data_IF_843385780767
#
_entry.id   IF_843385780767
#
_cell.length_a   1.000
_cell.length_b   1.000
_cell.length_c   1.000
_cell.angle_alpha   90.00
_cell.angle_beta   90.00
_cell.angle_gamma   90.00
#
_symmetry.space_group_name_H-M   'P 1'
#
loop_
_entity.id
_entity.type
_entity.pdbx_description
1 polymer ?
#
# COMPACT_ATOMS: atom_id res chain seq x y z
N UNK A 1 -2.17 -6.40 6.72
CA UNK A 1 -1.85 -5.12 7.05
C UNK A 1 -1.46 -4.46 8.18
N UNK A 2 -0.97 -4.69 9.04
CA UNK A 2 -0.75 -4.80 10.26
C UNK A 2 1.05 -4.08 10.42
N UNK A 3 1.72 -4.91 9.50
CA UNK A 3 3.57 -4.87 9.62
C UNK A 3 3.52 -3.44 8.52
N UNK A 4 2.47 -3.23 7.94
CA UNK A 4 2.42 -1.86 6.97
C UNK A 4 2.26 -0.77 7.77
N UNK A 5 0.50 -0.92 8.26
CA UNK A 5 0.10 0.46 9.04
C UNK A 5 -0.07 0.53 10.54
N UNK A 6 0.49 -0.74 11.20
CA UNK A 6 0.17 -0.87 12.53
C UNK A 6 -0.95 -1.59 12.93
N UNK A 7 -0.95 -1.63 14.24
CA UNK A 7 -2.33 -2.69 14.69
C UNK A 7 -3.57 -1.22 15.03
N UNK A 8 -4.67 -2.14 15.53
CA UNK A 8 -6.11 -1.47 15.54
C UNK A 8 -6.84 -1.21 14.72
N UNK A 9 -7.95 -0.93 14.92
CA UNK A 9 -9.03 -0.72 14.22
C UNK A 9 -9.05 0.30 13.80
N UNK A 10 -8.88 0.39 11.70
CA UNK A 10 -8.98 1.79 11.25
C UNK A 10 -9.99 1.66 10.02
N UNK A 11 -10.61 3.14 9.97
CA UNK A 11 -11.25 3.09 8.88
C UNK A 11 -10.64 2.96 7.53
N UNK A 12 -11.39 2.58 6.55
CA UNK A 12 -11.13 3.01 5.06
C UNK A 12 -10.06 3.94 4.53
N UNK A 13 -10.48 4.57 4.96
CA UNK A 13 -9.44 5.96 4.67
C UNK A 13 -8.53 5.94 5.47
N UNK A 14 -7.96 5.62 7.16
CA UNK A 14 -7.39 5.78 7.66
C UNK A 14 -5.95 4.67 6.84
N UNK A 15 -5.98 3.71 6.74
CA UNK A 15 -5.71 2.27 6.04
C UNK A 15 -5.17 2.99 4.76
N UNK A 16 -5.93 3.54 3.90
CA UNK A 16 -5.74 3.84 2.37
C UNK A 16 -4.28 5.20 2.92
N UNK A 17 -4.52 6.25 3.50
CA UNK A 17 -3.22 6.86 4.01
C UNK A 17 -2.19 6.68 4.24
N UNK A 18 -2.50 5.11 5.10
CA UNK A 18 -1.00 4.94 6.41
C UNK A 18 -0.48 3.79 5.30
N UNK A 19 -1.11 3.55 4.07
CA UNK A 19 -0.72 2.29 3.46
C UNK A 19 0.48 3.22 2.48
N UNK A 20 0.10 4.62 2.03
CA UNK A 20 0.79 5.52 1.20
C UNK A 20 1.36 6.00 1.98
N UNK A 21 1.44 6.84 3.21
CA UNK A 21 2.62 6.84 4.07
C UNK A 21 4.24 6.09 4.25
N UNK A 22 3.47 4.65 4.43
CA UNK A 22 4.58 3.54 4.18
C UNK A 22 5.18 3.60 3.20
N UNK A 23 4.37 3.90 1.73
CA UNK A 23 5.15 3.72 0.25
C UNK A 23 6.60 5.00 0.25
N UNK A 24 5.68 6.27 0.36
CA UNK A 24 6.42 7.45 0.56
C UNK A 24 8.02 7.72 1.70
N UNK A 25 7.81 7.08 2.73
CA UNK A 25 8.24 6.44 3.68
C UNK A 25 9.62 5.73 3.22
N UNK A 26 9.29 4.70 2.72
CA UNK A 26 10.12 3.61 1.92
C UNK A 26 10.46 4.08 0.32
N UNK A 27 10.23 4.81 -0.07
CA UNK A 27 10.38 5.11 -1.29
C UNK A 27 9.95 4.25 -2.63
N UNK A 28 8.62 3.61 -2.15
CA UNK A 28 8.84 2.42 -3.04
C UNK A 28 7.44 3.01 -4.49
N UNK A 29 7.95 3.97 -4.26
CA UNK A 29 7.09 4.60 -5.69
C UNK A 29 8.44 4.53 -6.78
N UNK A 30 8.14 4.36 -8.30
CA UNK A 30 9.24 4.10 -9.38
C UNK A 30 9.33 5.45 -9.75
N UNK A 31 10.54 5.46 -9.97
CA UNK A 31 11.93 6.46 -9.51
C UNK A 31 11.29 7.33 -11.45
N UNK A 32 10.65 6.47 -12.46
CA UNK A 32 10.49 7.42 -14.11
C UNK A 32 8.75 7.72 -13.66
N UNK A 33 7.79 6.58 -13.51
CA UNK A 33 6.83 6.60 -13.13
C UNK A 33 6.12 6.68 -11.25
N UNK A 34 6.12 7.50 -11.15
CA UNK A 34 5.45 8.04 -9.74
C UNK A 34 4.32 7.18 -9.26
N UNK A 35 3.69 7.42 -10.28
CA UNK A 35 2.17 6.57 -10.25
C UNK A 35 2.28 5.03 -10.11
N UNK A 36 3.23 4.42 -10.30
CA UNK A 36 3.62 3.05 -10.23
C UNK A 36 4.19 2.94 -8.92
N UNK A 37 3.91 1.43 -8.27
CA UNK A 37 4.13 1.35 -6.59
C UNK A 37 4.87 0.01 -7.17
N UNK A 38 5.91 0.07 -6.17
CA UNK A 38 7.46 -0.91 -6.03
C UNK A 38 7.07 -1.65 -5.01
N UNK A 39 6.03 -2.76 -4.59
CA UNK A 39 6.19 -3.43 -3.23
C UNK A 39 7.12 -3.99 -2.72
N UNK A 40 7.67 -3.53 -1.83
CA UNK A 40 8.29 -4.63 -0.87
C UNK A 40 7.78 -5.55 -0.49
N UNK A 41 8.82 -6.82 0.33
CA UNK A 41 7.95 -8.12 1.03
C UNK A 41 6.73 -7.83 1.55
N UNK A 42 7.06 -6.54 2.49
CA UNK A 42 5.56 -6.27 3.37
C UNK A 42 4.42 -5.59 2.83
N UNK A 43 4.79 -4.79 1.79
CA UNK A 43 3.46 -4.36 1.48
C UNK A 43 3.26 -4.98 0.36
N UNK A 44 4.07 -5.75 -0.26
CA UNK A 44 3.79 -6.96 -1.43
C UNK A 44 3.01 -7.99 -0.75
N UNK A 45 2.71 -8.17 0.28
CA UNK A 45 1.82 -9.51 1.30
C UNK A 45 0.39 -8.95 1.02
N UNK A 46 0.17 -7.42 1.30
CA UNK A 46 -0.98 -6.83 0.92
C UNK A 46 -1.32 -6.68 -0.55
N UNK A 47 -0.90 -6.01 -0.89
CA UNK A 47 -0.58 -5.19 -2.91
C UNK A 47 -0.29 -6.82 -3.64
N UNK A 48 -0.17 -7.45 -3.53
CA UNK A 48 1.05 -8.18 -4.33
C UNK A 48 2.34 -7.71 -4.67
N UNK A 49 2.82 -8.66 -4.97
CA UNK A 49 4.82 -8.52 -5.60
C UNK A 49 5.22 -7.83 -6.89
N UNK A 50 3.65 -7.80 -7.66
CA UNK A 50 4.14 -6.94 -9.04
C UNK A 50 4.22 -5.49 -8.89
N UNK A 51 4.44 -4.78 -9.68
CA UNK A 51 4.54 -3.21 -9.67
C UNK A 51 2.90 -3.34 -9.91
N UNK A 52 2.45 -1.71 -9.23
CA UNK A 52 1.08 -1.72 -9.48
C UNK A 52 0.47 -0.58 -9.57
N UNK A 53 -0.36 0.34 -10.44
CA UNK A 53 -0.71 1.80 -9.67
C UNK A 53 -1.60 2.08 -8.42
N UNK A 54 -1.30 3.30 -8.50
CA UNK A 54 -2.49 3.45 -7.08
C UNK A 54 -3.92 3.33 -6.89
N UNK A 55 -4.19 3.32 -8.31
CA UNK A 55 -5.55 2.40 -8.34
C UNK A 55 -5.79 1.12 -7.73
N UNK A 56 -4.88 0.57 -8.35
CA UNK A 56 -4.67 -1.07 -8.07
C UNK A 56 -4.40 -1.29 -6.75
N UNK A 57 -3.81 -0.39 -6.19
CA UNK A 57 -3.19 -0.24 -4.69
C UNK A 57 -4.42 -0.08 -3.81
N UNK A 58 -5.33 0.95 -4.29
CA UNK A 58 -6.51 1.42 -3.54
C UNK A 58 -7.42 -0.40 -3.20
N UNK A 59 -7.77 -0.56 -4.69
CA UNK A 59 -8.69 -1.54 -4.68
C UNK A 59 -7.82 -3.03 -4.39
N UNK A 60 -6.53 -3.37 -4.15
CA UNK A 60 -6.37 -4.34 -3.16
C UNK A 60 -6.23 -3.94 -2.03
N UNK A 61 -5.77 -3.02 -1.34
CA UNK A 61 -6.06 -2.70 -0.29
C UNK A 61 -7.28 -3.31 0.39
N UNK A 62 -8.84 -2.53 -0.27
CA UNK A 62 -9.68 -2.67 -0.10
C UNK A 62 -10.37 -4.01 0.14
N UNK A 63 -9.54 -5.17 -0.45
CA UNK A 63 -10.07 -6.37 -0.24
C UNK A 63 -9.75 -7.05 1.02
N UNK A 64 -8.83 -6.63 1.76
CA UNK A 64 -8.61 -7.09 3.49
C UNK A 64 -9.35 -6.16 4.27
N UNK A 65 -10.31 -5.21 3.98
CA UNK A 65 -11.06 -4.28 4.67
C UNK A 65 -12.34 -4.87 4.98
N UNK A 66 -12.87 -6.32 4.71
CA UNK A 66 -13.50 -6.81 4.63
C UNK A 66 -14.43 -6.38 6.07
#
# INVERSE_FOLDING_TARGET
LEAVIGKGPMTRAQVTSKVWEYIKANSLQDTKDKRQINPDAKLGAVIGKNQISMFQMTAAVSKHLK
#
